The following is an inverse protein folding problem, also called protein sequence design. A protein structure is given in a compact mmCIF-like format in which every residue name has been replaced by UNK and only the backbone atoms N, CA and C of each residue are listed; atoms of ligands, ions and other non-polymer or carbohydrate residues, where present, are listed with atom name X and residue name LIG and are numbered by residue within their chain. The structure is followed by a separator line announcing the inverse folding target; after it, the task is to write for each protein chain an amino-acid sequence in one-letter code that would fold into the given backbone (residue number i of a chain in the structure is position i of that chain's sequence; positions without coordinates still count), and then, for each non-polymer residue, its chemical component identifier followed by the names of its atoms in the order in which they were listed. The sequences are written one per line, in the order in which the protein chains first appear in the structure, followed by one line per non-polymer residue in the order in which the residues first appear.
data_IF_253731474445
#
_entry.id   IF_253731474445
#
_cell.length_a   1.000
_cell.length_b   1.000
_cell.length_c   1.000
_cell.angle_alpha   90.00
_cell.angle_beta   90.00
_cell.angle_gamma   90.00
#
_symmetry.space_group_name_H-M   'P 1'
#
loop_
_entity.id
_entity.type
_entity.pdbx_description
1 polymer ?
#
# COMPACT_ATOMS: atom_id res chain seq x y z
N UNK A 1 -43.91 -9.41 -26.24
CA UNK A 1 -44.48 -8.79 -25.08
C UNK A 1 -43.35 -7.51 -24.67
N UNK A 2 -43.81 -6.26 -25.25
CA UNK A 2 -43.28 -5.47 -24.62
C UNK A 2 -43.63 -4.33 -23.92
N UNK A 3 -43.42 -3.39 -22.74
CA UNK A 3 -43.88 -2.33 -22.21
C UNK A 3 -43.18 -1.72 -21.64
N UNK A 4 -42.87 -0.28 -22.31
CA UNK A 4 -42.39 0.99 -21.76
C UNK A 4 -43.11 2.21 -20.71
N UNK A 5 -42.56 2.41 -19.70
CA UNK A 5 -43.14 3.47 -19.21
C UNK A 5 -42.08 4.33 -18.15
N UNK A 6 -41.92 5.49 -18.69
CA UNK A 6 -40.69 6.37 -18.52
C UNK A 6 -40.38 7.40 -16.97
N UNK A 7 -39.73 7.79 -16.62
CA UNK A 7 -39.74 9.00 -15.70
C UNK A 7 -39.73 8.94 -14.14
N UNK A 8 -38.45 9.73 -13.58
CA UNK A 8 -38.28 10.32 -13.14
C UNK A 8 -36.96 11.04 -12.84
N UNK A 9 -36.66 12.15 -13.14
CA UNK A 9 -35.23 13.07 -13.07
C UNK A 9 -35.89 14.12 -12.25
N UNK A 10 -35.16 14.56 -10.93
CA UNK A 10 -34.58 15.67 -10.20
C UNK A 10 -34.44 15.82 -8.97
N UNK A 11 -32.71 16.33 -8.67
CA UNK A 11 -32.29 16.31 -7.37
C UNK A 11 -33.33 16.93 -6.21
N UNK A 12 -32.32 17.25 -5.40
CA UNK A 12 -32.15 18.58 -4.89
C UNK A 12 -30.75 17.95 -3.68
N UNK A 13 -29.63 18.68 -4.37
CA UNK A 13 -28.95 19.75 -3.70
C UNK A 13 -28.52 20.77 -4.73
N UNK A 14 -29.09 22.26 -4.80
CA UNK A 14 -29.04 22.97 -5.18
C UNK A 14 -27.46 23.96 -4.86
N UNK A 15 -26.79 24.38 -5.82
CA UNK A 15 -25.36 24.48 -5.87
C UNK A 15 -25.45 26.02 -5.64
N UNK A 16 -24.93 27.02 -5.17
CA UNK A 16 -24.72 28.49 -4.61
C UNK A 16 -24.87 29.22 -6.84
N UNK A 17 -24.98 29.80 -6.98
CA UNK A 17 -25.38 30.62 -8.51
C UNK A 17 -24.02 31.25 -7.95
N UNK A 18 -22.74 31.20 -8.88
CA UNK A 18 -21.87 32.07 -9.11
C UNK A 18 -20.55 31.03 -8.86
N UNK A 19 -20.27 29.70 -8.69
CA UNK A 19 -18.67 29.19 -8.80
C UNK A 19 -18.88 28.68 -10.07
N UNK A 20 -18.10 29.09 -11.24
CA UNK A 20 -17.12 28.44 -12.14
C UNK A 20 -16.37 27.30 -11.53
N UNK A 21 -16.26 26.09 -12.19
CA UNK A 21 -14.54 25.59 -12.42
C UNK A 21 -13.86 26.18 -13.08
N UNK A 22 -12.62 26.35 -12.65
CA UNK A 22 -11.82 26.96 -13.73
C UNK A 22 -11.12 25.90 -14.72
N UNK A 23 -11.15 26.18 -16.20
CA UNK A 23 -10.58 25.77 -16.98
C UNK A 23 -9.26 25.73 -17.16
N UNK A 24 -8.65 24.24 -18.05
CA UNK A 24 -7.14 24.38 -18.23
C UNK A 24 -6.60 26.12 -18.42
N UNK A 25 -6.99 26.60 -19.18
CA UNK A 25 -6.55 28.00 -19.49
C UNK A 25 -5.93 29.11 -18.24
N UNK A 26 -7.09 28.50 -17.26
CA UNK A 26 -6.70 29.41 -16.17
C UNK A 26 -4.90 29.57 -15.16
N UNK A 27 -4.24 28.43 -16.12
CA UNK A 27 -2.90 28.01 -15.30
C UNK A 27 -1.68 28.91 -15.83
N UNK A 28 -1.84 29.54 -17.06
CA UNK A 28 -0.85 30.90 -17.24
C UNK A 28 -0.18 31.45 -17.08
N UNK A 29 0.68 30.71 -15.58
CA UNK A 29 1.88 32.24 -15.18
C UNK A 29 2.37 33.02 -16.60
N UNK A 30 2.20 34.27 -16.33
CA UNK A 30 3.18 35.45 -17.34
C UNK A 30 4.32 35.31 -16.34
N UNK A 31 5.64 35.22 -17.49
CA UNK A 31 6.85 35.36 -17.18
C UNK A 31 7.67 36.67 -16.81
N UNK A 32 8.68 36.20 -16.48
CA UNK A 32 9.67 37.91 -16.43
C UNK A 32 10.16 38.01 -14.85
N UNK A 33 11.49 37.75 -14.26
CA UNK A 33 12.63 37.09 -14.90
C UNK A 33 13.67 36.98 -13.65
N UNK A 34 15.06 36.56 -14.40
CA UNK A 34 15.83 36.82 -13.39
C UNK A 34 16.81 35.92 -12.30
N UNK A 35 17.43 35.08 -13.50
CA UNK A 35 18.06 33.58 -12.08
C UNK A 35 19.34 34.11 -11.44
N UNK A 36 20.11 33.05 -10.80
CA UNK A 36 21.19 33.50 -10.78
C UNK A 36 21.60 31.61 -10.66
N UNK A 37 22.73 31.23 -11.10
CA UNK A 37 23.13 29.58 -11.18
C UNK A 37 24.16 29.34 -10.36
N UNK A 38 24.50 28.04 -10.36
CA UNK A 38 25.40 27.25 -9.48
C UNK A 38 26.78 26.92 -9.99
N UNK A 39 27.37 27.77 -8.92
CA UNK A 39 29.00 27.53 -8.98
C UNK A 39 29.80 28.19 -7.79
N UNK A 40 30.61 27.10 -7.26
CA UNK A 40 31.86 27.34 -6.70
C UNK A 40 32.21 27.84 -5.46
N UNK A 41 32.01 27.25 -4.06
CA UNK A 41 33.33 27.23 -3.39
C UNK A 41 33.52 27.60 -2.11
N UNK A 42 33.77 26.54 -1.41
CA UNK A 42 34.30 27.57 0.15
C UNK A 42 33.81 26.53 1.07
N UNK A 43 34.92 25.62 1.74
CA UNK A 43 35.22 25.25 3.03
C UNK A 43 35.04 26.33 4.29
N UNK A 44 33.95 25.67 5.34
CA UNK A 44 34.38 26.06 6.78
C UNK A 44 33.51 26.15 7.71
N UNK A 45 32.89 24.89 8.34
CA UNK A 45 33.68 24.62 9.76
C UNK A 45 33.44 25.46 10.75
N UNK A 46 32.55 25.53 11.32
CA UNK A 46 31.69 25.45 12.36
C UNK A 46 30.89 24.74 13.44
N UNK A 47 31.66 23.78 14.38
CA UNK A 47 30.94 23.51 15.05
C UNK A 47 30.44 24.01 16.63
N UNK A 48 29.10 23.85 16.50
CA UNK A 48 28.84 24.74 17.85
C UNK A 48 28.57 23.78 18.85
N UNK A 49 29.18 23.78 19.75
CA UNK A 49 29.34 22.98 21.31
C UNK A 49 28.11 23.99 22.01
N UNK A 50 27.99 23.35 22.18
CA UNK A 50 26.75 23.50 23.52
C UNK A 50 26.93 23.94 24.57
N UNK A 51 26.99 25.17 24.65
CA UNK A 51 27.29 25.61 26.44
C UNK A 51 25.97 25.98 26.92
N UNK A 52 25.52 25.76 27.61
CA UNK A 52 24.42 26.17 28.67
C UNK A 52 24.74 27.69 29.79
N UNK A 53 23.43 28.37 29.35
CA UNK A 53 23.61 29.80 30.04
C UNK A 53 22.44 30.87 29.68
N UNK A 54 22.31 31.03 30.42
CA UNK A 54 20.63 32.31 30.81
C UNK A 54 21.03 33.52 30.46
N UNK A 55 19.77 34.01 30.27
CA UNK A 55 19.51 35.75 30.50
C UNK A 55 19.33 36.40 29.59
N UNK A 56 18.04 37.36 29.15
CA UNK A 56 18.10 39.02 29.27
C UNK A 56 18.11 39.31 27.61
N UNK A 57 17.77 39.62 27.35
CA UNK A 57 17.19 40.47 25.90
C UNK A 57 16.65 41.65 26.16
N UNK A 58 17.73 42.63 26.62
CA UNK A 58 17.51 43.79 26.35
C UNK A 58 17.42 44.77 25.39
N UNK A 59 16.08 45.37 24.78
CA UNK A 59 15.83 46.13 23.46
C UNK A 59 16.62 47.39 24.00
N UNK A 60 17.98 47.31 22.62
CA UNK A 60 18.81 48.63 22.31
C UNK A 60 17.74 49.77 22.40
N UNK A 61 18.34 51.00 22.35
CA UNK A 61 17.34 52.65 22.53
C UNK A 61 17.06 52.99 21.33
N UNK A 62 16.46 53.12 20.70
CA UNK A 62 16.14 54.19 19.48
C UNK A 62 14.98 53.19 18.24
N UNK A 63 14.44 52.43 18.27
CA UNK A 63 13.31 51.82 17.55
C UNK A 63 11.73 52.29 18.24
N UNK A 64 10.84 53.42 17.87
CA UNK A 64 9.54 53.80 17.93
C UNK A 64 8.35 52.11 17.73
N UNK A 65 7.72 52.42 18.96
CA UNK A 65 7.05 51.61 19.52
C UNK A 65 5.82 51.05 18.73
N UNK A 66 5.78 51.69 17.60
CA UNK A 66 4.70 51.97 16.40
C UNK A 66 4.51 50.99 15.16
N UNK A 67 5.57 50.03 15.04
CA UNK A 67 5.73 49.35 14.40
C UNK A 67 5.94 47.94 14.33
N UNK A 68 6.47 47.55 15.88
CA UNK A 68 6.48 46.02 16.63
C UNK A 68 5.16 45.83 16.68
N UNK A 69 4.74 44.78 15.51
CA UNK A 69 3.76 43.70 15.79
C UNK A 69 4.51 42.73 16.70
N UNK A 70 4.69 43.05 17.84
CA UNK A 70 4.84 41.97 19.18
C UNK A 70 3.87 41.67 19.73
N UNK A 71 2.74 40.88 19.47
CA UNK A 71 1.74 40.30 20.14
C UNK A 71 2.16 39.34 20.57
N UNK A 72 2.65 39.51 22.21
CA UNK A 72 2.57 38.51 23.03
C UNK A 72 2.10 39.01 24.34
N UNK A 73 0.81 39.33 24.86
CA UNK A 73 0.62 39.20 25.48
C UNK A 73 -0.92 39.13 25.65
N UNK A 74 -0.97 37.77 26.33
CA UNK A 74 -2.14 36.70 26.78
C UNK A 74 -2.15 35.50 26.71
N UNK A 75 -1.46 35.28 27.77
CA UNK A 75 -1.92 33.46 28.47
C UNK A 75 -2.87 32.58 27.75
N UNK A 76 -2.46 31.27 27.77
CA UNK A 76 -2.87 30.54 27.92
C UNK A 76 -2.11 29.08 27.92
N UNK A 77 -1.46 28.47 28.68
CA UNK A 77 -0.95 27.15 28.59
C UNK A 77 -0.73 26.25 27.51
N UNK A 78 0.30 25.85 27.00
CA UNK A 78 0.38 24.55 25.93
C UNK A 78 2.16 24.20 25.86
N UNK A 79 2.15 23.26 26.44
CA UNK A 79 2.97 22.40 26.99
C UNK A 79 4.29 22.56 25.84
N UNK A 80 5.87 22.61 26.30
CA UNK A 80 7.04 22.18 25.46
C UNK A 80 6.63 20.76 24.55
N UNK A 81 6.55 21.12 23.15
CA UNK A 81 6.73 19.72 22.33
C UNK A 81 8.30 19.81 21.81
N UNK A 82 9.04 19.09 22.15
CA UNK A 82 10.54 18.78 22.17
C UNK A 82 10.89 18.67 20.65
N UNK A 83 11.49 19.35 20.06
CA UNK A 83 11.93 19.52 18.30
C UNK A 83 12.19 18.49 17.68
N UNK A 84 11.95 17.30 18.48
CA UNK A 84 12.49 15.64 17.83
C UNK A 84 10.74 15.31 17.72
N UNK A 85 10.39 15.92 16.93
CA UNK A 85 9.30 15.33 16.48
C UNK A 85 8.59 15.52 15.08
N UNK A 86 9.86 15.36 14.26
CA UNK A 86 9.56 15.19 12.52
C UNK A 86 9.98 13.67 12.39
N UNK A 87 10.44 13.02 13.08
CA UNK A 87 11.45 12.01 12.67
C UNK A 87 10.33 10.39 12.99
N UNK A 88 9.28 10.60 13.34
CA UNK A 88 8.49 9.74 13.22
C UNK A 88 7.75 8.75 12.04
N UNK A 89 7.67 9.77 11.21
CA UNK A 89 6.88 10.11 9.81
C UNK A 89 7.60 9.37 8.66
N UNK A 90 8.57 9.73 8.85
CA UNK A 90 10.11 9.25 7.84
C UNK A 90 10.26 8.03 8.22
N UNK A 91 10.08 7.18 9.42
CA UNK A 91 10.41 5.80 9.62
C UNK A 91 9.49 4.54 8.70
N UNK A 92 8.43 5.43 8.70
CA UNK A 92 7.36 3.97 8.64
C UNK A 92 7.30 3.65 7.00
N UNK A 93 8.18 3.96 5.82
CA UNK A 93 7.88 3.93 4.83
C UNK A 93 9.45 3.15 4.69
N UNK A 94 10.10 2.44 5.62
CA UNK A 94 11.15 1.51 5.59
C UNK A 94 10.84 0.33 5.31
N UNK A 95 10.87 -0.17 4.71
CA UNK A 95 10.66 -1.16 3.41
C UNK A 95 9.87 -2.34 4.27
N UNK A 96 8.28 -2.59 3.33
CA UNK A 96 7.68 -3.64 3.39
C UNK A 96 8.40 -4.63 2.65
N UNK A 97 9.22 -5.28 3.51
CA UNK A 97 9.79 -6.90 2.37
C UNK A 97 8.44 -8.15 2.52
N UNK A 98 8.15 -9.01 0.97
CA UNK A 98 7.78 -9.58 1.00
C UNK A 98 7.62 -11.18 1.77
N UNK A 99 8.86 -11.56 2.11
CA UNK A 99 9.28 -12.32 3.07
C UNK A 99 8.74 -12.21 4.30
N UNK A 100 8.29 -11.07 5.04
CA UNK A 100 7.74 -10.75 5.96
C UNK A 100 6.02 -11.56 6.60
N UNK A 101 6.00 -11.90 5.11
CA UNK A 101 4.54 -12.41 5.17
C UNK A 101 4.34 -13.41 5.01
N UNK A 102 5.27 -14.52 4.48
CA UNK A 102 5.61 -15.82 3.87
C UNK A 102 6.04 -16.72 5.02
N UNK A 103 5.77 -18.37 5.00
CA UNK A 103 6.32 -19.18 5.81
C UNK A 103 7.34 -19.81 4.80
N UNK A 104 7.97 -20.45 5.55
CA UNK A 104 9.05 -21.47 4.65
C UNK A 104 7.63 -22.88 3.62
N UNK A 105 6.94 -23.32 4.40
CA UNK A 105 6.48 -24.41 3.89
C UNK A 105 5.22 -23.70 2.47
N UNK A 106 5.16 -22.50 2.63
CA UNK A 106 3.81 -21.92 2.00
C UNK A 106 4.45 -21.80 0.18
N UNK A 107 5.26 -22.65 -0.21
CA UNK A 107 5.54 -22.44 -1.74
C UNK A 107 5.36 -24.05 -2.19
N UNK A 108 4.60 -24.17 -3.43
CA UNK A 108 4.10 -25.14 -3.69
C UNK A 108 4.65 -24.94 -5.15
N UNK A 109 5.12 -25.69 -5.84
CA UNK A 109 6.07 -26.26 -7.36
C UNK A 109 4.99 -26.84 -7.82
N UNK A 110 4.38 -26.62 -9.17
CA UNK A 110 3.50 -27.72 -9.77
C UNK A 110 2.78 -28.41 -9.26
N UNK A 111 1.86 -27.54 -7.97
CA UNK A 111 0.69 -28.27 -7.74
C UNK A 111 -0.32 -28.65 -8.76
N UNK A 112 -0.65 -30.19 -8.04
CA UNK A 112 -1.78 -30.28 -9.10
C UNK A 112 -2.83 -30.46 -8.38
N UNK A 113 -3.88 -30.07 -9.04
CA UNK A 113 -5.48 -29.45 -8.93
C UNK A 113 -6.00 -29.35 -9.84
N UNK A 114 -7.33 -29.52 -9.36
CA UNK A 114 -8.64 -29.18 -10.55
C UNK A 114 -9.06 -27.91 -10.23
N UNK A 115 -9.21 -26.95 -9.51
CA UNK A 115 -10.03 -26.38 -9.00
C UNK A 115 -9.69 -25.06 -8.25
N UNK A 116 -9.38 -23.46 -8.77
CA UNK A 116 -8.79 -22.64 -7.69
C UNK A 116 -9.25 -22.74 -6.44
N UNK A 117 -10.45 -23.78 -5.84
CA UNK A 117 -10.53 -23.80 -4.42
C UNK A 117 -9.71 -24.62 -3.91
N UNK A 118 -9.53 -26.46 -5.09
CA UNK A 118 -8.49 -26.97 -4.25
C UNK A 118 -7.06 -26.41 -4.11
N UNK A 119 -6.35 -25.46 -4.82
CA UNK A 119 -5.47 -24.76 -4.96
C UNK A 119 -5.57 -23.99 -3.97
N UNK A 120 -6.22 -23.01 -3.03
CA UNK A 120 -6.47 -22.44 -1.99
C UNK A 120 -6.47 -23.53 -0.83
N UNK A 121 -6.95 -24.29 -1.00
CA UNK A 121 -6.71 -25.32 0.29
C UNK A 121 -5.87 -25.88 0.37
N UNK A 122 -5.14 -26.28 -0.30
CA UNK A 122 -3.44 -26.68 -0.43
C UNK A 122 -2.36 -25.39 0.32
N UNK A 123 -2.77 -24.36 -0.56
CA UNK A 123 -2.35 -23.33 0.26
C UNK A 123 -1.89 -22.67 1.63
N UNK A 124 -3.53 -22.92 1.98
CA UNK A 124 -4.12 -22.67 3.18
C UNK A 124 -3.63 -23.84 4.48
N UNK A 125 -3.44 -25.33 3.80
CA UNK A 125 -2.78 -26.16 4.71
C UNK A 125 -1.87 -26.38 5.29
N UNK A 126 -0.57 -25.60 4.85
CA UNK A 126 0.69 -25.10 5.58
C UNK A 126 0.30 -23.81 6.70
N UNK A 127 -0.53 -23.37 6.53
CA UNK A 127 -0.75 -22.17 7.59
C UNK A 127 -2.00 -22.82 9.06
N UNK A 128 -2.21 -23.64 8.73
CA UNK A 128 -3.38 -24.18 9.80
C UNK A 128 -1.86 -25.16 10.10
N UNK A 129 -0.83 -26.16 9.70
CA UNK A 129 0.00 -26.22 10.72
C UNK A 129 1.48 -25.52 11.34
N UNK A 130 1.20 -24.22 10.60
CA UNK A 130 2.28 -23.51 11.23
C UNK A 130 1.30 -22.53 12.67
N UNK A 131 -0.01 -22.92 13.18
CA UNK A 131 -1.19 -22.04 13.75
C UNK A 131 -1.42 -21.11 13.56
N UNK A 132 -0.87 -20.57 12.09
CA UNK A 132 -1.38 -19.10 11.74
C UNK A 132 -2.58 -19.16 11.52
N UNK A 133 -3.43 -19.95 11.19
CA UNK A 133 -4.28 -20.15 10.92
C UNK A 133 -5.42 -20.98 11.76
N UNK A 134 -6.29 -20.98 12.61
CA UNK A 134 -7.33 -21.67 13.59
C UNK A 134 -8.24 -22.66 12.54
N UNK A 135 -9.21 -22.57 11.60
CA UNK A 135 -9.86 -22.76 10.95
C UNK A 135 -9.26 -22.99 9.49
N UNK A 136 -8.92 -23.97 8.88
CA UNK A 136 -8.53 -24.00 7.42
C UNK A 136 -9.98 -24.12 5.84
N UNK A 137 -10.70 -24.59 6.88
CA UNK A 137 -12.15 -25.20 6.34
C UNK A 137 -12.79 -23.76 5.80
N UNK A 138 -13.20 -22.92 6.76
CA UNK A 138 -13.84 -21.66 6.84
C UNK A 138 -12.88 -20.87 6.41
N UNK A 139 -11.64 -20.39 6.51
CA UNK A 139 -10.46 -19.86 5.67
C UNK A 139 -11.11 -20.17 3.95
N UNK A 140 -11.01 -21.35 3.50
CA UNK A 140 -10.71 -21.43 1.88
C UNK A 140 -12.78 -21.28 1.60
N UNK A 141 -13.67 -21.43 2.56
CA UNK A 141 -15.09 -20.84 2.28
C UNK A 141 -15.02 -19.55 2.13
N UNK A 142 -14.40 -18.89 2.79
CA UNK A 142 -14.66 -16.82 2.70
C UNK A 142 -13.70 -16.82 1.87
N UNK A 143 -12.50 -17.47 1.26
CA UNK A 143 -12.05 -16.96 0.00
C UNK A 143 -12.59 -17.02 -0.97
N UNK A 144 -13.39 -18.39 -0.67
CA UNK A 144 -13.88 -18.53 -2.23
C UNK A 144 -15.21 -17.74 -2.54
N UNK A 145 -15.84 -17.39 -1.34
CA UNK A 145 -17.13 -16.40 -0.95
C UNK A 145 -16.43 -14.98 -1.88
N UNK A 146 -15.25 -14.48 -1.53
CA UNK A 146 -15.01 -13.45 -2.02
C UNK A 146 -14.18 -13.46 -3.80
N UNK A 147 -14.33 -14.55 -3.95
CA UNK A 147 -13.73 -15.01 -5.17
C UNK A 147 -15.18 -15.12 -6.29
N UNK A 148 -16.19 -15.59 -5.56
CA UNK A 148 -17.40 -15.91 -6.17
C UNK A 148 -18.04 -14.31 -6.16
N UNK A 149 -17.95 -13.10 -5.65
CA UNK A 149 -17.82 -11.93 -5.76
C UNK A 149 -17.44 -11.45 -7.00
N UNK A 150 -16.96 -11.56 -7.81
CA UNK A 150 -15.89 -11.15 -8.85
C UNK A 150 -14.63 -12.00 -8.71
N UNK A 151 -14.09 -12.24 -10.31
CA UNK A 151 -13.08 -12.96 -10.09
C UNK A 151 -11.39 -11.96 -9.56
N UNK A 152 -10.58 -12.86 -8.75
CA UNK A 152 -8.75 -12.14 -8.84
C UNK A 152 -7.88 -13.04 -9.49
N UNK A 153 -8.74 -12.95 -10.11
CA UNK A 153 -7.40 -13.02 -11.64
C UNK A 153 -7.18 -11.90 -12.53
N UNK A 154 -5.99 -11.66 -12.38
CA UNK A 154 -5.93 -10.09 -12.97
C UNK A 154 -4.91 -10.28 -14.15
N UNK A 155 -4.98 -10.84 -14.91
CA UNK A 155 -4.01 -11.26 -16.02
C UNK A 155 -2.55 -12.37 -16.12
N UNK A 156 -2.20 -12.74 -17.09
CA UNK A 156 -0.71 -13.18 -17.16
C UNK A 156 -0.78 -14.51 -16.58
N UNK A 157 -1.76 -15.44 -16.36
CA UNK A 157 -2.06 -16.22 -15.78
C UNK A 157 -2.01 -16.36 -14.65
N UNK A 158 -2.16 -15.16 -13.65
CA UNK A 158 -2.25 -15.00 -12.26
C UNK A 158 -3.32 -14.99 -12.01
N UNK A 159 -3.90 -15.67 -10.82
CA UNK A 159 -4.37 -15.37 -9.97
C UNK A 159 -4.45 -14.56 -8.07
N UNK A 160 -4.96 -13.70 -7.54
CA UNK A 160 -4.66 -13.63 -6.25
C UNK A 160 -5.94 -14.12 -5.52
N UNK A 161 -5.75 -15.09 -4.91
CA UNK A 161 -7.28 -15.15 -3.92
C UNK A 161 -6.97 -14.59 -2.49
N UNK A 162 -7.94 -14.31 -1.98
CA UNK A 162 -7.43 -13.34 -0.97
C UNK A 162 -8.76 -12.67 -0.24
N UNK A 163 -8.29 -13.03 1.01
CA UNK A 163 -9.74 -12.71 2.43
C UNK A 163 -8.66 -11.77 3.85
N UNK A 164 -9.76 -11.63 4.66
CA UNK A 164 -9.59 -10.88 5.79
C UNK A 164 -10.54 -12.43 6.50
N UNK A 165 -10.07 -12.86 7.55
CA UNK A 165 -10.77 -14.17 8.16
C UNK A 165 -10.44 -13.82 9.55
N UNK A 166 -11.04 -13.61 10.63
CA UNK A 166 -10.76 -14.17 12.04
C UNK A 166 -10.06 -14.50 12.60
N UNK A 167 -9.91 -15.92 12.20
CA UNK A 167 -9.06 -16.81 12.77
C UNK A 167 -7.84 -16.91 11.98
N UNK A 168 -7.35 -15.99 11.26
CA UNK A 168 -6.32 -15.65 11.11
C UNK A 168 -5.40 -14.70 11.87
N UNK A 169 -4.31 -15.29 12.05
CA UNK A 169 -3.02 -14.23 13.70
C UNK A 169 -2.45 -13.00 12.53
N UNK A 170 -1.99 -13.01 11.69
CA UNK A 170 -1.34 -12.03 11.04
C UNK A 170 -1.59 -12.53 9.22
N UNK A 171 -0.86 -11.18 8.79
CA UNK A 171 -1.26 -11.51 7.78
C UNK A 171 0.09 -12.68 6.73
N UNK A 172 -0.24 -13.29 5.81
CA UNK A 172 0.16 -14.38 5.52
C UNK A 172 0.16 -14.44 3.65
N UNK A 173 1.01 -14.66 3.31
CA UNK A 173 0.79 -14.93 1.54
C UNK A 173 1.36 -16.44 1.09
N UNK A 174 1.26 -17.28 0.56
CA UNK A 174 1.35 -18.48 -0.06
C UNK A 174 1.41 -18.62 -1.35
N UNK A 175 2.27 -19.53 -2.05
CA UNK A 175 2.13 -19.26 -3.59
C UNK A 175 2.54 -20.94 -4.02
N UNK A 176 1.72 -21.00 -5.22
CA UNK A 176 1.72 -21.97 -5.98
C UNK A 176 2.12 -21.40 -7.56
N UNK A 177 3.01 -22.62 -7.97
CA UNK A 177 2.57 -22.97 -9.47
C UNK A 177 1.62 -24.27 -9.75
N UNK A 178 1.06 -24.11 -10.89
CA UNK A 178 -0.04 -25.31 -11.35
C UNK A 178 0.79 -26.14 -11.90
N UNK A 179 0.96 -27.76 -11.93
CA UNK A 179 1.15 -28.72 -13.17
C UNK A 179 0.35 -28.09 -14.42
N UNK A 180 -0.81 -27.78 -14.23
CA UNK A 180 -1.94 -27.67 -14.77
C UNK A 180 -2.54 -26.28 -15.17
N UNK A 181 -2.71 -25.34 -16.09
CA UNK A 181 -3.49 -24.09 -15.82
C UNK A 181 -4.86 -24.62 -15.63
N UNK A 182 -5.44 -23.51 -15.09
CA UNK A 182 -7.26 -24.05 -14.79
C UNK A 182 -7.57 -22.21 -15.81
N UNK A 183 -8.79 -22.98 -15.91
CA UNK A 183 -9.86 -22.26 -17.00
C UNK A 183 -10.40 -21.60 -15.68
N UNK A 184 -10.56 -20.44 -15.77
CA UNK A 184 -11.28 -19.23 -14.52
C UNK A 184 -11.38 -18.31 -15.22
N UNK A 185 -12.17 -16.90 -15.39
CA UNK A 185 -13.13 -16.10 -15.73
C UNK A 185 -11.61 -14.86 -15.44
N UNK A 186 -10.71 -14.46 -16.44
CA UNK A 186 -9.55 -13.30 -16.47
C UNK A 186 -10.09 -12.52 -17.32
N UNK A 187 -9.08 -11.07 -16.52
CA UNK A 187 -9.42 -9.53 -17.02
C UNK A 187 -8.49 -9.43 -18.55
N UNK A 188 -7.74 -11.12 -19.27
CA UNK A 188 -7.37 -10.83 -20.23
C UNK A 188 -7.77 -12.32 -21.12
N UNK A 189 -8.55 -13.51 -20.41
CA UNK A 189 -8.72 -14.50 -20.94
C UNK A 189 -8.02 -15.48 -21.25
N UNK A 190 -6.82 -14.98 -20.38
CA UNK A 190 -6.09 -16.24 -20.16
C UNK A 190 -6.46 -17.66 -19.30
N UNK A 191 -5.72 -18.56 -19.23
CA UNK A 191 -6.16 -19.77 -18.02
C UNK A 191 -4.79 -19.54 -17.32
N UNK A 192 -5.07 -19.77 -15.57
CA UNK A 192 -4.54 -19.50 -14.33
C UNK A 192 -3.20 -20.39 -14.18
N UNK A 193 -1.98 -20.65 -13.99
CA UNK A 193 -0.81 -21.00 -13.56
C UNK A 193 -0.15 -21.01 -12.45
N UNK A 194 -0.16 -19.65 -11.60
CA UNK A 194 -0.19 -18.71 -10.98
C UNK A 194 -1.03 -18.55 -9.78
N UNK A 195 -1.18 -18.79 -8.52
CA UNK A 195 -1.79 -18.71 -7.50
C UNK A 195 -1.29 -18.14 -6.51
N UNK A 196 -1.22 -16.67 -5.80
CA UNK A 196 -0.72 -16.06 -4.46
C UNK A 196 -1.92 -15.62 -3.87
N UNK A 197 -1.75 -16.56 -2.82
CA UNK A 197 -2.63 -16.67 -2.02
C UNK A 197 -2.76 -15.24 -0.65
N UNK A 198 -2.89 -14.67 -0.81
CA UNK A 198 -3.42 -13.28 0.30
C UNK A 198 -4.26 -13.45 1.39
N UNK A 199 -4.14 -14.01 2.82
CA UNK A 199 -4.88 -14.32 3.90
C UNK A 199 -4.38 -13.17 5.17
N UNK A 200 -5.11 -12.28 5.76
CA UNK A 200 -5.15 -11.53 7.06
C UNK A 200 -6.11 -11.60 8.07
N UNK A 201 -6.00 -10.80 9.27
CA UNK A 201 -6.91 -10.68 10.45
C UNK A 201 -8.05 -9.64 10.02
N UNK A 202 -8.83 -9.67 10.30
CA UNK A 202 -9.96 -8.84 9.75
C UNK A 202 -9.36 -7.33 10.55
N UNK A 203 -8.98 -7.07 11.46
CA UNK A 203 -8.43 -6.03 12.17
C UNK A 203 -7.47 -5.11 11.39
N UNK A 204 -6.87 -5.48 10.58
CA UNK A 204 -5.79 -4.24 9.69
C UNK A 204 -6.10 -4.70 8.24
N UNK A 205 -6.84 -3.89 7.61
CA UNK A 205 -7.83 -4.02 6.51
C UNK A 205 -6.46 -2.79 5.26
N UNK A 206 -5.74 -1.86 6.12
CA UNK A 206 -4.84 -0.89 5.38
C UNK A 206 -3.61 -1.58 5.44
N UNK A 207 -3.24 -2.28 6.10
CA UNK A 207 -1.94 -3.25 5.67
C UNK A 207 -2.27 -4.27 4.56
N UNK A 208 -3.11 -4.89 4.61
CA UNK A 208 -3.33 -5.98 3.66
C UNK A 208 -3.24 -5.29 2.10
N UNK A 209 -4.22 -3.79 1.93
CA UNK A 209 -4.09 -3.36 0.81
C UNK A 209 -3.17 -2.93 0.52
N UNK A 210 -2.33 -2.50 1.38
CA UNK A 210 -0.42 -2.16 1.02
C UNK A 210 -0.15 -3.27 0.49
N UNK A 211 -0.22 -4.44 1.32
CA UNK A 211 0.41 -6.02 0.66
C UNK A 211 0.17 -6.03 -0.68
N UNK A 212 -0.94 -5.98 -0.85
CA UNK A 212 -1.78 -6.21 -2.59
C UNK A 212 -1.37 -5.32 -3.33
N UNK A 213 -0.88 -3.53 -2.93
CA UNK A 213 -0.58 -2.72 -3.93
C UNK A 213 1.27 -3.40 -4.35
N UNK A 214 1.47 -3.83 -3.24
CA UNK A 214 3.05 -3.90 -3.35
C UNK A 214 3.06 -5.34 -4.54
N UNK A 215 2.36 -6.60 -3.86
CA UNK A 215 2.15 -7.66 -4.78
C UNK A 215 2.02 -7.22 -6.43
N UNK A 216 0.65 -6.55 -6.97
CA UNK A 216 0.14 -5.59 -7.81
C UNK A 216 1.22 -5.31 -8.60
N UNK A 217 2.55 -4.88 -7.65
CA UNK A 217 3.87 -4.04 -8.67
C UNK A 217 4.83 -5.14 -8.92
N UNK A 218 5.01 -6.11 -7.91
CA UNK A 218 5.88 -7.17 -8.36
C UNK A 218 5.64 -7.68 -9.52
N UNK A 219 4.24 -8.57 -9.54
CA UNK A 219 3.74 -9.36 -10.82
C UNK A 219 3.49 -8.75 -11.94
N UNK A 220 3.88 -7.19 -11.93
CA UNK A 220 3.70 -6.37 -13.46
C UNK A 220 5.06 -6.51 -14.23
N UNK A 221 6.37 -6.84 -13.41
CA UNK A 221 7.30 -7.26 -14.07
C UNK A 221 7.27 -8.76 -14.65
N UNK A 222 7.40 -9.13 -15.75
CA UNK A 222 7.36 -9.98 -16.68
C UNK A 222 8.15 -10.99 -16.13
N UNK A 223 9.42 -10.86 -15.96
CA UNK A 223 10.17 -11.66 -15.57
C UNK A 223 10.37 -12.43 -14.07
N UNK A 224 9.77 -11.64 -13.67
CA UNK A 224 8.93 -11.99 -11.95
C UNK A 224 8.53 -13.67 -12.16
N UNK A 225 6.87 -13.24 -13.05
CA UNK A 225 5.88 -14.40 -13.25
C UNK A 225 6.92 -15.77 -14.06
N UNK A 226 8.03 -15.41 -15.19
CA UNK A 226 8.42 -15.56 -15.92
C UNK A 226 9.15 -17.32 -14.78
N UNK A 227 9.69 -16.33 -13.99
CA UNK A 227 10.88 -16.77 -12.72
C UNK A 227 9.98 -17.74 -11.75
N UNK A 228 8.96 -17.50 -11.31
CA UNK A 228 7.68 -18.33 -10.77
C UNK A 228 7.52 -19.72 -11.54
N UNK A 229 7.51 -19.77 -12.86
CA UNK A 229 7.45 -20.72 -12.97
C UNK A 229 8.27 -21.37 -13.47
N UNK A 230 9.48 -20.92 -13.71
CA UNK A 230 10.54 -22.24 -13.97
C UNK A 230 11.21 -22.44 -12.00
N UNK A 231 10.26 -22.39 -11.48
CA UNK A 231 10.44 -22.91 -10.21
C UNK A 231 10.25 -24.42 -9.66
N UNK A 232 11.37 -25.32 -9.85
CA UNK A 232 11.02 -26.90 -9.58
C UNK A 232 10.94 -27.15 -8.30
N UNK A 233 11.49 -26.52 -7.91
CA UNK A 233 11.24 -26.87 -5.85
C UNK A 233 10.75 -26.07 -4.74
N UNK A 234 10.21 -26.26 -4.08
CA UNK A 234 10.03 -25.47 -2.85
C UNK A 234 10.74 -24.55 -2.75
N UNK A 235 11.90 -24.68 -2.17
CA UNK A 235 12.96 -23.84 -1.50
C UNK A 235 13.27 -22.46 -3.02
N UNK A 236 13.73 -22.91 -4.31
CA UNK A 236 13.57 -22.32 -5.90
C UNK A 236 12.50 -21.51 -5.65
N UNK A 237 11.18 -21.77 -5.50
CA UNK A 237 9.88 -21.08 -5.47
C UNK A 237 9.88 -20.10 -4.70
N UNK A 238 10.42 -20.54 -3.22
CA UNK A 238 10.92 -19.34 -2.34
C UNK A 238 11.81 -18.66 -2.35
N UNK A 239 13.00 -18.79 -3.19
CA UNK A 239 14.03 -17.71 -3.27
C UNK A 239 13.62 -16.89 -4.22
N UNK A 240 12.79 -17.14 -5.51
CA UNK A 240 12.41 -16.54 -6.37
C UNK A 240 12.17 -15.75 -5.67
N UNK A 241 10.75 -15.78 -5.04
CA UNK A 241 9.52 -14.79 -4.28
C UNK A 241 9.86 -13.96 -3.46
N UNK A 242 11.60 -14.35 -2.62
CA UNK A 242 11.63 -13.49 -1.41
C UNK A 242 12.80 -12.66 -2.02
N UNK A 243 13.80 -12.81 -3.58
CA UNK A 243 14.54 -12.09 -3.82
C UNK A 243 14.43 -10.33 -4.52
N UNK A 244 13.08 -10.18 -4.40
CA UNK A 244 12.21 -8.73 -5.24
C UNK A 244 12.05 -8.31 -3.88
#
# INVERSE_FOLDING_TARGET
MAWWVPGIHSSPHGRPAGCRYPSAADWVAPHGEAGCGPGAGGAAGCAAVVTTGHAGADCAPGLRRDRCSCFTCGSRVAGAVPFWTTDAMVVTIRFMRMQDYTTETGFLPHLECASVQEAVAALVAPLVDSGDVADGAELVDEVMRREAEGSTAIGDGLVIPHARFAGVREIRLSVATLARPLEMPSADGRPVDVVILLVGPVGDPRRMLQVLARLARLVKSPPFLEDLRGAESPDHLREVFISV
#
